data_IF_543546445405
#
_entry.id   IF_543546445405
#
_cell.length_a   1.000
_cell.length_b   1.000
_cell.length_c   1.000
_cell.angle_alpha   90.00
_cell.angle_beta   90.00
_cell.angle_gamma   90.00
#
_symmetry.space_group_name_H-M   'P 1'
#
loop_
_entity.id
_entity.type
_entity.pdbx_description
1 polymer ?
#
# COMPACT_ATOMS: atom_id res chain seq x y z
N UNK A 1 -21.35 10.51 3.96
CA UNK A 1 -20.26 9.55 3.24
C UNK A 1 -19.69 8.64 4.65
N UNK A 2 -19.88 7.08 4.62
CA UNK A 2 -19.55 6.20 5.37
C UNK A 2 -18.07 6.80 5.97
N UNK A 3 -17.70 6.52 6.97
CA UNK A 3 -16.46 6.70 7.97
C UNK A 3 -15.48 5.26 7.57
N UNK A 4 -14.41 5.43 7.29
CA UNK A 4 -13.54 4.51 7.34
C UNK A 4 -13.22 3.84 9.03
N UNK A 5 -13.39 2.34 8.91
CA UNK A 5 -13.65 1.79 10.10
C UNK A 5 -12.08 1.42 10.31
N UNK A 6 -11.48 1.86 11.69
CA UNK A 6 -10.28 1.33 11.80
C UNK A 6 -9.71 1.01 12.87
N UNK A 7 -8.91 0.05 12.65
CA UNK A 7 -8.37 -0.60 13.97
C UNK A 7 -6.89 -0.09 14.16
N UNK A 8 -6.53 0.29 15.25
CA UNK A 8 -5.07 1.07 15.55
C UNK A 8 -4.58 -0.01 16.75
N UNK A 9 -2.92 -0.47 16.35
CA UNK A 9 -2.11 -1.38 17.02
C UNK A 9 -1.14 -0.99 17.18
N UNK A 10 -0.54 -0.62 18.47
CA UNK A 10 0.92 0.20 18.70
C UNK A 10 0.77 0.17 20.04
N UNK A 11 1.86 -0.05 20.83
CA UNK A 11 2.50 -0.48 21.42
C UNK A 11 2.29 0.57 22.82
N UNK A 12 2.79 1.77 22.12
CA UNK A 12 2.96 2.91 22.99
C UNK A 12 1.53 3.56 23.51
N UNK A 13 0.83 3.62 24.46
CA UNK A 13 0.10 4.14 25.15
C UNK A 13 -0.07 5.52 25.06
N UNK A 14 0.66 6.78 25.23
CA UNK A 14 0.59 7.78 24.56
C UNK A 14 0.45 8.23 22.99
N UNK A 15 1.19 7.44 22.44
CA UNK A 15 1.52 7.67 20.71
C UNK A 15 -0.10 6.83 20.11
N UNK A 16 -0.70 5.96 20.57
CA UNK A 16 -1.79 4.91 20.42
C UNK A 16 -3.22 6.28 21.15
N UNK A 17 -3.16 6.98 22.20
CA UNK A 17 -4.01 7.98 22.63
C UNK A 17 -3.82 9.06 21.39
N UNK A 18 -2.73 9.50 20.87
CA UNK A 18 -2.43 10.68 20.22
C UNK A 18 -2.82 10.65 18.93
N UNK A 19 -2.48 9.21 17.88
CA UNK A 19 -3.29 9.09 17.16
C UNK A 19 -4.57 8.90 16.53
N UNK A 20 -5.17 7.91 17.72
CA UNK A 20 -6.98 7.48 17.93
C UNK A 20 -7.57 8.97 17.87
N UNK A 21 -6.76 10.09 18.53
CA UNK A 21 -7.69 11.44 19.14
C UNK A 21 -7.38 12.49 17.79
N UNK A 22 -6.66 12.24 16.89
CA UNK A 22 -5.91 12.94 15.61
C UNK A 22 -6.69 12.57 14.49
N UNK A 23 -6.51 11.10 14.45
CA UNK A 23 -7.55 10.78 13.24
C UNK A 23 -9.24 11.08 13.13
N UNK A 24 -9.52 10.49 14.75
CA UNK A 24 -11.09 10.97 14.76
C UNK A 24 -11.11 12.16 14.54
N UNK A 25 -10.54 13.40 14.67
CA UNK A 25 -10.78 15.25 14.63
C UNK A 25 -10.63 15.55 13.50
N UNK A 26 -9.54 14.85 12.37
CA UNK A 26 -9.18 15.35 11.02
C UNK A 26 -9.65 14.88 9.83
N UNK A 27 -10.99 13.49 9.86
CA UNK A 27 -10.78 12.52 8.89
C UNK A 27 -12.30 12.04 9.09
N UNK A 28 -12.52 11.18 7.39
CA UNK A 28 -14.13 10.70 8.27
C UNK A 28 -13.63 9.09 8.51
N UNK A 29 -12.64 8.80 9.57
CA UNK A 29 -12.55 8.12 10.48
C UNK A 29 -13.22 7.43 11.53
N UNK A 30 -13.50 6.52 12.04
CA UNK A 30 -13.46 5.40 12.98
C UNK A 30 -13.01 4.58 13.85
N UNK A 31 -12.53 4.99 14.61
CA UNK A 31 -11.37 4.28 15.65
C UNK A 31 -12.85 2.67 15.66
N UNK A 32 -12.50 1.55 15.53
CA UNK A 32 -13.64 0.80 16.07
C UNK A 32 -12.44 -0.50 17.05
N UNK A 33 -11.63 0.04 17.33
CA UNK A 33 -10.54 -1.06 17.77
C UNK A 33 -9.33 -0.16 18.32
N UNK A 34 -8.87 -0.54 19.58
CA UNK A 34 -6.99 -0.55 19.81
C UNK A 34 -6.81 -1.84 20.25
N UNK A 35 -5.48 -2.27 20.15
CA UNK A 35 -4.41 -3.15 20.85
C UNK A 35 -3.04 -2.49 21.13
N UNK A 36 -2.49 -3.05 21.67
CA UNK A 36 -1.44 -2.39 22.43
C UNK A 36 -0.23 -4.12 22.01
N UNK A 37 -0.45 -4.63 21.82
CA UNK A 37 0.15 -6.42 21.33
C UNK A 37 -0.46 -6.16 19.80
N UNK A 38 0.65 -7.34 18.92
CA UNK A 38 0.15 -7.84 17.81
C UNK A 38 -1.02 -9.20 17.68
N UNK A 39 -1.32 -9.91 19.22
CA UNK A 39 -1.53 -11.19 18.94
C UNK A 39 -3.20 -10.32 19.76
N UNK A 40 -3.30 -8.94 20.82
CA UNK A 40 -4.62 -8.48 20.63
C UNK A 40 -5.01 -8.09 19.56
N UNK A 41 -4.52 -7.71 18.63
CA UNK A 41 -4.63 -6.72 17.52
C UNK A 41 -5.49 -7.57 16.56
N UNK A 42 -4.98 -9.45 16.19
CA UNK A 42 -5.54 -9.51 15.22
C UNK A 42 -6.92 -10.13 15.87
N UNK A 43 -7.10 -10.36 17.35
CA UNK A 43 -8.36 -10.91 18.00
C UNK A 43 -9.15 -9.59 17.58
N UNK A 44 -8.76 -8.32 17.84
CA UNK A 44 -9.51 -7.34 17.42
C UNK A 44 -10.19 -6.93 15.92
N UNK A 45 -8.67 -7.12 15.50
CA UNK A 45 -9.44 -6.77 13.62
C UNK A 45 -10.33 -8.34 13.33
N UNK A 46 -10.21 -9.62 13.99
CA UNK A 46 -11.36 -10.50 13.50
C UNK A 46 -13.09 -10.25 13.96
N UNK A 47 -12.66 -9.07 15.30
CA UNK A 47 -14.15 -9.28 16.28
C UNK A 47 -14.66 -8.33 15.09
N UNK A 48 -14.05 -6.90 14.65
CA UNK A 48 -14.24 -5.87 14.57
C UNK A 48 -14.90 -6.07 12.64
N UNK A 49 -13.81 -6.66 12.07
CA UNK A 49 -13.59 -6.62 10.77
C UNK A 49 -13.49 -5.33 10.27
N UNK A 50 -12.37 -4.33 10.37
CA UNK A 50 -12.07 -3.16 10.21
C UNK A 50 -12.10 -3.13 8.52
N UNK A 51 -11.82 -1.93 8.10
CA UNK A 51 -11.47 -1.63 6.45
C UNK A 51 -9.63 -1.54 6.37
N UNK A 52 -9.62 -0.76 7.47
CA UNK A 52 -7.98 -0.89 7.51
C UNK A 52 -7.30 -0.87 8.89
N UNK A 53 -6.08 -1.51 9.04
CA UNK A 53 -5.59 -1.70 10.03
C UNK A 53 -4.11 -0.95 10.51
N UNK A 54 -3.95 -0.18 10.81
CA UNK A 54 -2.73 0.82 11.21
C UNK A 54 -2.02 -0.39 12.18
N UNK A 55 -0.70 -0.21 11.80
CA UNK A 55 -0.02 -1.60 12.25
C UNK A 55 1.21 -1.29 13.09
N UNK A 56 1.79 -0.45 13.99
CA UNK A 56 3.21 -0.55 14.27
C UNK A 56 4.27 -1.76 14.26
N UNK A 57 5.20 -1.86 13.76
CA UNK A 57 6.12 -3.17 13.45
C UNK A 57 6.82 -3.51 15.06
N UNK A 58 6.91 -2.35 15.56
CA UNK A 58 7.72 -2.49 16.86
C UNK A 58 6.48 -2.65 17.87
N UNK A 59 5.93 -4.42 17.80
CA UNK A 59 5.05 -4.97 19.26
C UNK A 59 5.82 -5.34 19.63
N UNK A 60 5.53 -5.89 21.15
CA UNK A 60 5.83 -6.77 21.98
C UNK A 60 5.91 -7.89 22.13
N UNK A 61 5.13 -8.79 21.70
CA UNK A 61 4.73 -10.39 21.29
C UNK A 61 5.08 -10.94 19.57
N UNK A 62 4.25 -10.58 18.88
CA UNK A 62 4.51 -10.67 17.18
C UNK A 62 4.58 -9.19 16.83
N UNK A 63 5.75 -9.43 15.84
CA UNK A 63 6.10 -7.81 15.37
C UNK A 63 5.04 -7.81 14.22
N UNK A 64 4.71 -6.16 13.30
CA UNK A 64 3.88 -5.56 13.06
C UNK A 64 3.88 -6.90 11.35
N UNK A 65 4.89 -7.43 10.91
CA UNK A 65 5.30 -7.70 9.38
C UNK A 65 4.73 -9.20 9.84
N UNK A 66 5.05 -9.75 10.84
CA UNK A 66 4.50 -10.95 11.34
C UNK A 66 3.37 -11.18 11.43
N UNK A 67 2.33 -10.19 11.94
CA UNK A 67 0.84 -9.84 12.06
C UNK A 67 0.18 -9.69 11.25
N UNK A 68 1.19 -8.95 9.87
CA UNK A 68 0.01 -8.30 8.42
C UNK A 68 0.85 -9.65 7.49
N UNK A 69 1.59 -10.49 7.86
CA UNK A 69 1.25 -12.17 7.00
C UNK A 69 0.80 -12.77 7.59
N UNK A 70 0.34 -12.72 8.65
CA UNK A 70 -1.10 -13.53 9.05
C UNK A 70 -2.10 -13.32 8.51
N UNK A 71 -2.65 -12.02 8.54
CA UNK A 71 -3.72 -11.36 8.24
C UNK A 71 -4.06 -11.91 6.68
N UNK A 72 -2.78 -11.60 6.12
CA UNK A 72 -2.98 -11.65 4.75
C UNK A 72 -3.22 -13.04 4.31
N UNK A 73 -2.52 -14.15 4.97
CA UNK A 73 -2.80 -15.48 4.61
C UNK A 73 -4.32 -15.94 5.19
N UNK A 74 -5.01 -15.55 6.16
CA UNK A 74 -6.05 -15.82 6.99
C UNK A 74 -7.13 -15.27 5.63
N UNK A 75 -7.01 -14.15 5.04
CA UNK A 75 -7.49 -13.71 4.12
C UNK A 75 -7.19 -14.01 2.14
N UNK A 76 -6.63 -15.05 2.15
CA UNK A 76 -6.80 -15.77 1.05
C UNK A 76 -7.36 -16.52 0.46
N UNK A 77 -8.28 -16.77 -0.88
CA UNK A 77 -9.13 -17.74 -0.60
C UNK A 77 -8.45 -19.41 -0.70
N UNK A 78 -9.09 -19.79 0.07
CA UNK A 78 -8.67 -21.12 0.78
C UNK A 78 -8.75 -22.18 -0.88
N UNK A 79 -7.61 -22.36 -1.65
CA UNK A 79 -7.60 -23.67 -2.89
C UNK A 79 -8.60 -22.99 -4.08
N UNK A 80 -7.96 -23.11 -5.09
CA UNK A 80 -8.65 -23.15 -6.32
C UNK A 80 -9.08 -25.07 -6.74
N UNK A 81 -10.27 -24.87 -5.96
CA UNK A 81 -11.61 -26.27 -6.70
C UNK A 81 -12.50 -25.97 -5.84
N UNK A 82 -13.50 -25.86 -6.05
CA UNK A 82 -15.19 -25.69 -5.77
C UNK A 82 -15.45 -24.76 -6.78
N UNK A 83 -16.61 -25.58 -7.74
CA UNK A 83 -17.50 -24.68 -8.55
C UNK A 83 -18.65 -23.97 -7.58
N UNK A 84 -18.93 -22.37 -8.12
CA UNK A 84 -20.29 -22.06 -7.80
C UNK A 84 -20.73 -21.57 -6.64
N UNK A 85 -20.52 -20.78 -5.75
CA UNK A 85 -20.95 -20.06 -4.81
C UNK A 85 -21.27 -18.49 -4.53
N UNK A 86 -22.26 -17.82 -4.48
CA UNK A 86 -22.72 -16.30 -4.44
C UNK A 86 -21.06 -15.52 -4.00
N UNK A 87 -20.71 -14.33 -5.00
CA UNK A 87 -20.04 -13.60 -5.00
C UNK A 87 -20.30 -12.39 -3.69
N UNK A 88 -20.40 -12.19 -2.52
CA UNK A 88 -20.61 -11.86 -1.85
C UNK A 88 -19.00 -11.08 -1.52
N UNK A 89 -18.87 -10.13 -1.32
CA UNK A 89 -17.31 -9.60 -1.74
C UNK A 89 -16.36 -9.68 -0.30
N UNK A 90 -15.82 -10.61 -0.64
CA UNK A 90 -14.68 -10.90 1.10
C UNK A 90 -14.27 -9.80 1.28
N UNK A 91 -14.97 -9.08 2.47
CA UNK A 91 -14.23 -8.03 2.99
C UNK A 91 -12.51 -8.31 3.08
N UNK A 92 -11.91 -7.48 1.96
CA UNK A 92 -10.61 -7.23 2.58
C UNK A 92 -9.92 -6.56 3.11
N UNK A 93 -9.58 -6.59 4.23
CA UNK A 93 -8.58 -5.78 5.40
C UNK A 93 -7.34 -5.37 4.98
N UNK A 94 -7.40 -3.93 4.55
CA UNK A 94 -5.67 -3.33 3.97
C UNK A 94 -5.17 -3.33 5.76
N UNK A 95 -3.79 -3.19 4.98
CA UNK A 95 -2.90 -2.63 6.03
C UNK A 95 -1.86 -1.51 5.88
N UNK A 96 -2.05 -0.68 6.58
CA UNK A 96 -1.63 0.81 6.77
C UNK A 96 0.22 0.18 7.83
N UNK A 97 1.06 0.02 7.50
CA UNK A 97 1.82 0.03 8.80
C UNK A 97 2.26 1.27 8.57
N UNK A 98 2.82 1.61 9.90
CA UNK A 98 3.12 2.85 10.64
C UNK A 98 4.21 2.97 12.02
N UNK A 99 5.18 3.41 11.42
CA UNK A 99 6.71 2.80 12.29
C UNK A 99 7.82 4.14 12.18
N UNK A 100 8.65 4.19 13.27
CA UNK A 100 9.43 4.94 13.89
C UNK A 100 10.89 4.53 12.96
N UNK A 101 10.72 3.66 12.10
CA UNK A 101 11.53 2.83 11.47
C UNK A 101 11.72 3.23 9.96
N UNK A 102 12.63 3.84 9.52
CA UNK A 102 12.80 3.79 7.72
C UNK A 102 14.11 2.86 7.29
N UNK A 103 14.18 1.57 8.13
CA UNK A 103 15.15 0.85 7.80
C UNK A 103 14.76 -0.31 6.46
N UNK A 104 15.83 -0.03 5.52
CA UNK A 104 15.38 -0.87 4.07
C UNK A 104 14.81 -2.42 4.33
N UNK A 105 15.67 -2.82 5.52
CA UNK A 105 15.12 -4.15 5.97
C UNK A 105 13.49 -4.60 6.24
N UNK A 106 13.13 -3.81 6.84
CA UNK A 106 11.91 -3.72 7.54
C UNK A 106 10.80 -3.14 6.69
N UNK A 107 11.30 -2.18 5.88
CA UNK A 107 10.18 -1.88 4.91
C UNK A 107 9.98 -3.10 3.93
N UNK A 108 11.26 -3.55 2.99
CA UNK A 108 10.95 -4.39 2.42
C UNK A 108 10.18 -5.99 3.07
N UNK A 109 10.39 -6.33 4.57
CA UNK A 109 9.80 -7.31 4.86
C UNK A 109 8.33 -6.81 5.09
N UNK A 110 7.69 -5.95 5.42
CA UNK A 110 6.69 -5.27 5.38
C UNK A 110 5.60 -5.49 4.06
N UNK A 111 6.34 -5.12 2.55
CA UNK A 111 5.76 -5.04 1.62
C UNK A 111 5.58 -6.74 0.88
N UNK A 112 6.64 -7.67 1.41
CA UNK A 112 6.87 -9.05 1.37
C UNK A 112 5.32 -9.57 1.75
N UNK A 113 5.11 -9.22 3.22
CA UNK A 113 4.37 -10.14 4.27
C UNK A 113 2.58 -9.09 3.66
N UNK A 114 2.60 -8.68 2.68
CA UNK A 114 1.33 -8.54 1.96
C UNK A 114 1.11 -6.42 2.44
N UNK A 115 1.98 -6.01 3.31
CA UNK A 115 1.05 -4.61 3.35
C UNK A 115 0.40 -3.68 2.55
N UNK A 116 -0.06 -3.46 2.51
CA UNK A 116 -1.21 -2.48 1.40
C UNK A 116 -0.36 -0.99 1.15
N UNK A 117 0.18 -0.41 2.67
CA UNK A 117 0.93 0.77 2.67
C UNK A 117 1.63 0.88 4.05
N UNK A 118 2.74 2.70 3.37
CA UNK A 118 3.41 2.17 4.61
C UNK A 118 3.54 3.49 4.94
N UNK A 119 3.68 4.40 6.32
CA UNK A 119 4.38 5.46 6.64
C UNK A 119 5.23 5.62 7.59
N UNK A 120 5.75 6.35 7.76
CA UNK A 120 6.32 7.18 9.52
C UNK A 120 5.80 7.94 10.20
N UNK A 121 5.98 7.80 11.20
CA UNK A 121 5.16 7.91 12.56
C UNK A 121 5.64 9.66 12.29
N UNK A 122 6.58 10.41 12.35
CA UNK A 122 6.38 11.65 11.80
C UNK A 122 6.05 12.64 10.74
N UNK A 123 5.09 11.65 10.10
CA UNK A 123 4.44 12.64 9.22
C UNK A 123 3.28 13.49 9.90
N UNK A 124 2.81 14.69 9.47
CA UNK A 124 1.88 15.79 9.53
C UNK A 124 0.41 14.49 10.09
N UNK A 125 -0.49 14.79 10.32
CA UNK A 125 -1.55 14.46 10.77
C UNK A 125 -2.55 14.04 9.43
N UNK A 126 -2.69 15.39 8.93
CA UNK A 126 -3.36 15.13 7.75
C UNK A 126 -2.96 14.37 6.25
N UNK A 127 -1.54 14.03 6.16
CA UNK A 127 -1.07 13.05 5.71
C UNK A 127 -1.04 12.18 5.94
N UNK A 128 -1.14 11.56 7.37
CA UNK A 128 -1.85 10.21 7.84
C UNK A 128 -3.03 9.92 7.05
N UNK A 129 -4.21 11.03 7.20
CA UNK A 129 -5.52 10.72 6.83
C UNK A 129 -5.70 10.71 5.58
N UNK A 130 -4.85 11.14 4.93
CA UNK A 130 -4.88 10.82 3.19
C UNK A 130 -4.27 9.35 3.41
N UNK A 131 -3.29 8.86 3.95
CA UNK A 131 -2.92 7.49 3.90
C UNK A 131 -3.70 6.56 4.20
N UNK A 132 -4.17 7.27 5.05
CA UNK A 132 -5.73 6.31 5.65
C UNK A 132 -6.86 5.91 4.33
N UNK A 133 -6.83 7.15 3.92
CA UNK A 133 -8.18 7.06 2.80
C UNK A 133 -7.01 6.32 1.26
N UNK A 134 -6.35 6.38 1.31
CA UNK A 134 -5.74 6.16 0.52
C UNK A 134 -5.62 4.46 0.35
N UNK A 135 -5.12 3.83 1.22
CA UNK A 135 -4.98 2.68 1.68
C UNK A 135 -6.81 2.19 1.43
N UNK A 136 -7.75 2.44 2.34
CA UNK A 136 -8.97 2.38 2.27
C UNK A 136 -9.56 1.98 0.53
N UNK A 137 -9.25 3.07 -0.21
CA UNK A 137 -9.64 2.93 -1.53
C UNK A 137 -9.07 2.22 -2.33
N UNK A 138 -8.57 1.81 -1.79
CA UNK A 138 -7.28 0.26 -2.67
C UNK A 138 -5.94 1.08 -3.24
N UNK A 139 -5.78 2.41 -2.75
CA UNK A 139 -4.10 3.02 -3.41
C UNK A 139 -3.54 2.65 -2.27
N UNK A 140 -2.06 1.90 -2.72
CA UNK A 140 -0.69 2.19 -2.29
C UNK A 140 -0.47 3.70 -1.59
N UNK A 141 -0.29 4.14 -0.24
CA UNK A 141 0.71 4.66 0.22
C UNK A 141 1.98 4.45 0.54
N UNK A 142 2.90 4.96 0.26
CA UNK A 142 4.00 5.24 0.68
C UNK A 142 4.70 6.24 0.75
N UNK A 143 5.67 6.45 1.94
CA UNK A 143 5.80 7.91 1.66
C UNK A 143 6.98 7.89 1.21
N UNK A 144 7.58 9.50 0.26
CA UNK A 144 8.49 9.54 0.02
C UNK A 144 9.95 8.98 0.18
N UNK A 145 10.31 8.92 1.70
CA UNK A 145 11.55 8.44 2.17
C UNK A 145 11.38 6.85 2.17
N UNK A 146 10.20 6.03 2.07
CA UNK A 146 9.93 4.89 2.07
C UNK A 146 10.30 4.49 0.64
N UNK A 147 9.53 5.47 -0.40
CA UNK A 147 9.57 4.74 -1.73
C UNK A 147 10.77 4.87 -2.09
N UNK A 148 11.99 5.78 -1.76
CA UNK A 148 13.41 5.78 -2.26
C UNK A 148 13.91 4.35 -1.84
N UNK A 149 13.85 3.75 -0.50
CA UNK A 149 14.28 2.42 0.15
C UNK A 149 14.02 1.08 -1.15
N UNK A 150 12.51 1.61 -1.65
CA UNK A 150 12.18 0.01 -2.30
C UNK A 150 12.88 0.24 -3.68
N UNK A 151 13.01 1.42 -4.48
CA UNK A 151 13.68 1.93 -5.72
C UNK A 151 15.20 1.59 -5.24
N UNK A 152 15.33 1.96 -4.59
CA UNK A 152 17.28 1.57 -4.12
C UNK A 152 17.34 0.19 -4.35
N UNK A 153 16.45 -0.84 -3.71
CA UNK A 153 16.52 -2.26 -3.54
C UNK A 153 16.20 -2.76 -4.86
N UNK A 154 15.55 -2.48 -5.65
CA UNK A 154 15.30 -2.80 -7.09
C UNK A 154 16.20 -2.82 -7.68
N UNK A 155 16.80 -1.55 -7.68
CA UNK A 155 18.55 -1.24 -8.26
C UNK A 155 19.57 -2.33 -8.08
N UNK A 156 19.68 -2.45 -6.98
CA UNK A 156 20.49 -3.62 -6.42
C UNK A 156 20.55 -4.87 -6.84
N UNK A 157 19.15 -5.37 -6.96
CA UNK A 157 19.22 -6.93 -7.84
C UNK A 157 19.17 -6.56 -9.18
N UNK A 158 19.73 -5.40 -9.87
CA UNK A 158 20.08 -5.51 -11.34
C UNK A 158 21.85 -5.63 -11.51
N UNK A 159 22.61 -5.50 -10.35
CA UNK A 159 23.93 -5.60 -10.48
C UNK A 159 24.18 -6.21 -9.87
N UNK A 160 23.59 -7.83 -8.80
CA UNK A 160 24.15 -8.99 -8.88
C UNK A 160 23.23 -10.09 -8.93
N UNK A 161 23.94 -10.62 -10.05
CA UNK A 161 23.21 -12.06 -11.22
C UNK A 161 23.48 -13.16 -9.87
N UNK A 162 22.07 -13.46 -9.56
CA UNK A 162 21.48 -14.64 -8.97
C UNK A 162 20.57 -14.54 -8.12
N UNK A 163 19.11 -14.82 -8.00
CA UNK A 163 18.24 -15.94 -7.14
C UNK A 163 17.09 -15.65 -7.73
N UNK A 164 16.27 -16.64 -8.02
CA UNK A 164 14.56 -16.79 -8.16
C UNK A 164 13.97 -15.87 -7.89
N UNK A 165 13.23 -16.06 -9.19
CA UNK A 165 11.94 -15.61 -9.64
C UNK A 165 10.98 -14.49 -9.14
N UNK A 166 11.29 -13.69 -9.34
CA UNK A 166 10.41 -12.55 -9.75
C UNK A 166 9.85 -12.87 -11.72
N UNK A 167 9.05 -13.22 -11.65
CA UNK A 167 8.81 -13.30 -13.29
C UNK A 167 9.26 -12.11 -14.32
N UNK A 168 10.50 -12.34 -14.78
CA UNK A 168 10.95 -11.76 -16.00
C UNK A 168 9.77 -11.12 -16.39
N UNK A 169 9.55 -9.47 -17.46
CA UNK A 169 8.74 -9.25 -18.11
C UNK A 169 8.42 -10.33 -18.75
N UNK A 170 7.36 -11.03 -19.01
CA UNK A 170 7.10 -12.46 -19.75
C UNK A 170 6.62 -11.02 -21.45
N UNK A 171 7.07 -12.29 -22.71
CA UNK A 171 7.38 -12.07 -23.92
C UNK A 171 5.72 -11.40 -24.58
N UNK A 172 4.72 -11.97 -23.40
CA UNK A 172 3.27 -10.92 -23.39
C UNK A 172 3.49 -9.59 -23.00
N UNK A 173 4.05 -9.46 -21.95
CA UNK A 173 4.06 -7.88 -21.57
C UNK A 173 4.74 -6.67 -22.40
N UNK A 174 5.74 -7.20 -23.11
CA UNK A 174 6.31 -6.09 -24.24
C UNK A 174 5.30 -6.08 -25.31
N UNK A 175 4.84 -7.15 -25.38
CA UNK A 175 3.50 -7.16 -26.76
C UNK A 175 2.57 -6.42 -26.46
N UNK A 176 1.99 -6.75 -25.07
CA UNK A 176 0.95 -5.62 -24.51
C UNK A 176 1.06 -3.87 -24.78
N UNK A 177 2.29 -3.66 -23.96
CA UNK A 177 3.24 -2.25 -24.49
C UNK A 177 3.00 -1.65 -25.74
N UNK A 178 3.17 -3.13 -26.71
CA UNK A 178 3.37 -2.37 -28.43
C UNK A 178 1.93 -2.39 -28.63
N UNK A 179 1.30 -3.09 -28.16
CA UNK A 179 -0.38 -2.87 -29.07
C UNK A 179 -1.13 -1.81 -28.00
N UNK A 180 -1.14 -1.21 -26.78
CA UNK A 180 -1.74 -0.39 -26.19
C UNK A 180 -0.58 0.38 -25.55
N UNK A 181 -0.01 1.34 -26.19
CA UNK A 181 1.00 2.00 -24.71
C UNK A 181 0.48 3.42 -24.50
N UNK A 182 1.24 3.18 -23.20
CA UNK A 182 1.22 4.78 -22.52
C UNK A 182 0.87 5.63 -23.34
N UNK A 183 -0.13 6.41 -23.41
CA UNK A 183 -0.42 7.87 -23.75
C UNK A 183 0.42 8.89 -22.78
N UNK A 184 1.01 10.40 -23.66
CA UNK A 184 1.80 11.14 -23.07
C UNK A 184 1.36 11.78 -21.61
N UNK A 185 0.05 11.84 -21.41
CA UNK A 185 -0.83 11.80 -20.06
C UNK A 185 -0.22 11.07 -19.12
N UNK A 186 -0.70 9.70 -18.99
CA UNK A 186 -0.24 8.50 -18.89
C UNK A 186 0.96 8.39 -18.18
N UNK A 187 1.54 8.66 -18.90
CA UNK A 187 3.38 8.88 -18.74
C UNK A 187 3.58 9.76 -17.66
N UNK A 188 3.40 11.01 -17.79
CA UNK A 188 3.39 12.29 -17.09
C UNK A 188 3.55 11.87 -16.11
N UNK A 189 1.75 11.21 -15.49
CA UNK A 189 1.05 10.61 -14.09
C UNK A 189 1.96 9.46 -13.51
N UNK A 190 2.49 8.91 -14.51
CA UNK A 190 3.66 7.14 -14.13
C UNK A 190 4.80 7.61 -13.28
N UNK A 191 5.67 8.98 -14.08
CA UNK A 191 6.62 9.76 -13.60
C UNK A 191 6.43 10.10 -12.47
N UNK A 192 5.21 10.86 -11.74
CA UNK A 192 5.29 11.54 -10.82
C UNK A 192 4.78 10.98 -9.92
N UNK A 193 4.35 9.18 -10.08
CA UNK A 193 3.62 8.05 -9.31
C UNK A 193 4.97 7.42 -8.97
N UNK A 194 6.13 7.59 -9.83
CA UNK A 194 7.36 6.95 -9.51
C UNK A 194 8.23 7.80 -8.40
N UNK A 195 8.40 8.96 -8.68
CA UNK A 195 8.54 10.27 -7.81
C UNK A 195 7.37 10.48 -6.23
N UNK A 196 6.60 9.75 -6.27
CA UNK A 196 5.87 9.45 -5.06
C UNK A 196 5.01 10.66 -4.72
N UNK A 197 4.39 11.09 -5.90
CA UNK A 197 3.57 12.41 -5.38
C UNK A 197 1.67 11.37 -5.18
N UNK A 198 1.75 11.56 -4.55
CA UNK A 198 -0.26 11.35 -3.88
C UNK A 198 -1.26 11.99 -4.80
N UNK A 199 -2.34 11.12 -5.39
CA UNK A 199 -2.94 11.88 -6.05
C UNK A 199 -3.45 12.94 -6.37
N UNK A 200 -3.79 13.70 -5.08
CA UNK A 200 -3.71 15.14 -4.96
C UNK A 200 -2.79 16.34 -5.48
N UNK A 201 -1.26 15.45 -4.92
CA UNK A 201 -0.53 16.23 -5.66
C UNK A 201 0.15 16.21 -6.94
N UNK A 202 -0.61 14.99 -7.42
CA UNK A 202 -0.19 15.19 -9.26
C UNK A 202 -1.14 16.14 -9.85
N UNK A 203 -2.82 15.68 -9.43
CA UNK A 203 -3.77 16.88 -9.55
C UNK A 203 -3.20 18.17 -9.58
N UNK A 204 -2.68 18.85 -8.69
CA UNK A 204 -2.00 19.92 -8.47
C UNK A 204 -0.63 20.34 -9.56
N UNK A 205 0.15 19.13 -9.62
CA UNK A 205 0.86 19.54 -10.74
C UNK A 205 0.77 19.52 -12.21
N UNK A 206 -0.18 18.58 -12.25
CA UNK A 206 -0.79 18.88 -13.93
C UNK A 206 -1.65 19.70 -14.28
N UNK A 207 -2.29 20.99 -12.66
CA UNK A 207 -3.67 21.23 -13.46
C UNK A 207 -4.99 20.37 -13.73
N UNK A 208 -5.09 19.33 -12.98
CA UNK A 208 -6.42 18.63 -13.72
C UNK A 208 -6.81 18.35 -12.04
N UNK A 209 -8.17 17.71 -12.21
CA UNK A 209 -9.09 17.35 -10.85
C UNK A 209 -8.11 15.77 -10.55
N UNK A 210 -8.46 15.78 -9.43
CA UNK A 210 -8.01 14.25 -8.57
C UNK A 210 -8.75 12.64 -9.32
N UNK A 211 -10.26 13.40 -9.84
CA UNK A 211 -11.05 12.25 -10.34
C UNK A 211 -10.14 11.75 -11.71
N UNK A 212 -9.72 12.61 -12.28
CA UNK A 212 -8.97 12.91 -13.71
C UNK A 212 -7.80 11.89 -13.24
N UNK A 213 -6.82 11.96 -12.40
CA UNK A 213 -5.84 11.40 -11.73
C UNK A 213 -6.06 9.82 -11.59
N UNK A 214 -6.97 9.50 -11.03
CA UNK A 214 -7.70 8.58 -10.80
C UNK A 214 -7.59 7.32 -12.08
N UNK A 215 -8.36 8.07 -12.47
CA UNK A 215 -8.82 7.70 -13.79
C UNK A 215 -7.62 7.18 -14.70
N UNK A 216 -6.17 8.33 -14.77
CA UNK A 216 -5.11 7.86 -15.75
C UNK A 216 -4.35 6.94 -14.90
N UNK A 217 -4.26 6.69 -13.40
CA UNK A 217 -3.78 5.74 -12.42
C UNK A 217 -4.38 4.29 -12.60
N UNK A 218 -5.84 4.37 -12.96
CA UNK A 218 -6.44 3.17 -13.21
C UNK A 218 -5.88 2.49 -14.83
N UNK A 219 -6.00 3.46 -15.83
CA UNK A 219 -5.39 3.41 -17.01
C UNK A 219 -3.68 2.55 -17.00
N UNK A 220 -3.10 3.13 -16.44
CA UNK A 220 -1.91 2.91 -16.44
C UNK A 220 -1.52 1.81 -15.35
N UNK A 221 -2.27 1.18 -14.68
CA UNK A 221 -2.50 -0.14 -14.15
C UNK A 221 -2.97 -1.47 -14.96
N UNK A 222 -4.06 -0.87 -15.98
CA UNK A 222 -4.64 -1.82 -16.76
C UNK A 222 -3.32 -2.27 -17.73
N UNK A 223 -2.24 -1.07 -18.38
CA UNK A 223 -1.65 -1.44 -19.22
C UNK A 223 -0.10 -2.12 -18.67
N UNK A 224 0.39 -1.70 -17.65
CA UNK A 224 1.33 -2.17 -17.18
C UNK A 224 0.82 -3.50 -16.53
N UNK A 225 -0.50 -4.25 -16.49
CA UNK A 225 -0.87 -5.12 -15.92
C UNK A 225 -0.91 -5.18 -14.73
N UNK A 226 -0.62 -4.03 -13.80
CA UNK A 226 0.08 -3.86 -12.69
C UNK A 226 -1.25 -4.44 -11.52
N UNK A 227 -0.94 -5.10 -10.26
CA UNK A 227 -2.12 -5.08 -9.54
C UNK A 227 -2.44 -4.11 -8.65
N UNK A 228 -1.46 -2.95 -8.21
CA UNK A 228 -1.36 -2.10 -7.65
C UNK A 228 -0.34 -0.54 -8.06
N UNK A 229 0.10 0.35 -7.32
CA UNK A 229 0.94 1.85 -7.78
C UNK A 229 1.95 1.35 -7.37
N UNK A 230 2.20 0.52 -6.66
CA UNK A 230 3.56 0.53 -6.49
C UNK A 230 4.37 -0.38 -7.67
N UNK A 231 3.01 -1.87 -7.59
CA UNK A 231 3.88 -2.49 -8.86
C UNK A 231 3.89 -1.99 -9.89
N UNK A 232 3.30 -1.02 -10.59
CA UNK A 232 3.39 -0.07 -11.75
C UNK A 232 4.24 0.63 -12.16
N UNK A 233 4.67 1.24 -10.30
CA UNK A 233 5.80 2.16 -10.34
C UNK A 233 7.19 1.05 -10.80
N UNK A 234 7.66 0.11 -10.00
CA UNK A 234 8.21 -0.69 -10.42
C UNK A 234 8.83 -1.40 -11.20
N UNK A 235 7.15 -1.60 -12.26
CA UNK A 235 7.42 -2.34 -13.46
C UNK A 235 7.97 -1.06 -14.59
N UNK A 236 7.77 -0.07 -14.29
CA UNK A 236 7.87 1.62 -15.51
C UNK A 236 9.27 1.61 -15.04
N UNK A 237 10.11 1.27 -13.51
CA UNK A 237 11.41 1.65 -13.39
C UNK A 237 12.22 0.20 -14.33
N UNK A 238 11.65 -1.13 -14.04
CA UNK A 238 12.49 -2.12 -14.57
C UNK A 238 12.14 -2.29 -16.03
N UNK A 239 11.62 -1.68 -16.59
CA UNK A 239 11.14 -1.47 -18.43
C UNK A 239 11.88 -0.72 -18.99
N UNK A 240 12.52 0.41 -17.89
CA UNK A 240 12.84 1.71 -18.48
C UNK A 240 12.09 2.47 -19.06
N UNK A 241 11.04 2.71 -18.92
CA UNK A 241 9.95 3.59 -19.08
C UNK A 241 9.84 4.89 -18.51
N UNK A 242 10.70 4.79 -17.59
CA UNK A 242 10.59 5.95 -16.55
C UNK A 242 11.89 5.87 -15.93
N UNK A 243 13.41 6.99 -16.03
CA UNK A 243 14.11 6.78 -15.46
C UNK A 243 14.03 8.07 -14.12
N UNK A 244 15.09 7.53 -12.67
CA UNK A 244 14.95 8.54 -12.00
C UNK A 244 16.65 9.67 -12.08
#
# INVERSE_FOLDING_TARGET
>A
MDKVRVVLIEDHDLTRVGLRTALQQHGPIEIVGEAATGRQGLQVIQDTQPDVAIVDIGLPDIDGIELTSQLKQTTAPAGANTEVADTETAHTIKVLILTMHDNDEAVLAAFAAGADSYSVKDVGIDKLVEAVQATYEGNAWIDPAIARIVLKQAQIQHTSGQVAVAEEPSPAYEKILESDPLTEREMEVLELIVDGYSNADIAKELYITIGTVKTHVRNILSKLSAADRTQAAVRALRSGLVSL
#
